data_IF_731424813612
#
_entry.id   IF_731424813612
#
_cell.length_a   1.000
_cell.length_b   1.000
_cell.length_c   1.000
_cell.angle_alpha   90.00
_cell.angle_beta   90.00
_cell.angle_gamma   90.00
#
_symmetry.space_group_name_H-M   'P 1'
#
loop_
_entity.id
_entity.type
_entity.pdbx_description
1 polymer ?
#
# COMPACT_ATOMS: atom_id res chain seq x y z
N UNK A 1 -19.45 2.40 -1.11
CA UNK A 1 -19.14 1.40 -2.16
C UNK A 1 -18.13 1.18 -2.23
N UNK A 2 -17.04 0.08 -1.23
CA UNK A 2 -15.31 0.07 -1.30
C UNK A 2 -15.29 -0.38 -3.05
N UNK A 3 -15.75 -1.56 -3.14
CA UNK A 3 -15.63 -1.84 -4.57
C UNK A 3 -14.71 -0.81 -5.47
N UNK A 4 -15.63 0.08 -5.70
CA UNK A 4 -14.55 1.15 -6.80
C UNK A 4 -13.38 1.06 -6.50
N UNK A 5 -12.71 1.16 -5.48
CA UNK A 5 -11.43 1.12 -5.04
C UNK A 5 -10.20 0.01 -5.71
N UNK A 6 -11.33 -0.53 -5.87
CA UNK A 6 -10.39 -2.49 -6.18
C UNK A 6 -10.43 -2.82 -7.34
N UNK A 7 -10.84 -2.03 -8.66
CA UNK A 7 -10.62 -1.97 -9.77
C UNK A 7 -9.08 -1.21 -10.09
N UNK A 8 -8.52 -2.38 -11.06
CA UNK A 8 -7.07 -2.13 -11.43
C UNK A 8 -6.96 -0.08 -11.53
N UNK A 9 -8.11 0.24 -12.44
CA UNK A 9 -7.32 1.72 -12.34
C UNK A 9 -7.71 2.50 -11.39
N UNK A 10 -8.51 2.54 -10.59
CA UNK A 10 -9.08 2.85 -9.39
C UNK A 10 -7.93 3.03 -8.51
N UNK A 11 -7.33 2.12 -8.09
CA UNK A 11 -6.16 1.28 -7.19
C UNK A 11 -4.69 2.39 -8.08
N UNK A 12 -4.37 2.64 -9.03
CA UNK A 12 -3.59 3.58 -9.41
C UNK A 12 -3.71 4.73 -9.28
N UNK A 13 -5.10 5.33 -9.19
CA UNK A 13 -4.98 6.65 -8.70
C UNK A 13 -5.37 7.06 -7.22
N UNK A 14 -5.78 6.03 -6.85
CA UNK A 14 -5.71 5.96 -5.07
C UNK A 14 -4.07 6.37 -4.76
N UNK A 15 -3.31 5.39 -5.41
CA UNK A 15 -1.81 5.62 -4.95
C UNK A 15 -1.23 6.53 -5.05
N UNK A 16 -1.92 6.76 -6.78
CA UNK A 16 -0.96 8.65 -6.93
C UNK A 16 -1.20 9.73 -6.34
N UNK A 17 -3.03 9.98 -6.32
CA UNK A 17 -3.10 10.98 -5.28
C UNK A 17 -2.67 10.67 -3.59
N UNK A 18 -2.28 9.92 -3.36
CA UNK A 18 -1.63 9.83 -1.80
C UNK A 18 -0.20 10.15 -1.60
N UNK A 19 0.38 9.84 -3.19
CA UNK A 19 1.33 9.98 -3.20
C UNK A 19 1.80 11.69 -3.61
N UNK A 20 1.01 12.42 -4.13
CA UNK A 20 1.07 14.01 -4.24
C UNK A 20 0.62 14.50 -3.23
N UNK A 21 -0.64 13.77 -2.27
CA UNK A 21 -0.57 14.42 -0.61
C UNK A 21 0.81 14.12 -0.02
N UNK A 22 1.74 13.97 -0.76
CA UNK A 22 2.97 13.40 0.90
C UNK A 22 2.20 12.69 2.17
N UNK A 23 1.84 11.47 1.35
CA UNK A 23 0.90 10.62 2.47
C UNK A 23 2.69 9.65 2.61
N UNK A 24 2.49 9.39 4.05
CA UNK A 24 3.77 8.37 4.51
C UNK A 24 4.11 7.38 3.61
N UNK A 25 4.87 6.53 2.87
CA UNK A 25 5.59 5.66 2.62
C UNK A 25 6.78 5.17 3.47
N UNK A 26 6.30 3.69 4.01
CA UNK A 26 7.81 3.04 4.54
C UNK A 26 8.21 1.78 3.72
N UNK A 27 9.77 2.21 3.56
CA UNK A 27 10.28 1.59 3.00
C UNK A 27 10.97 0.29 3.81
N UNK A 28 10.72 -0.91 3.09
CA UNK A 28 10.80 -2.35 3.78
C UNK A 28 11.70 -2.69 2.52
N UNK A 29 12.87 -3.95 3.41
CA UNK A 29 13.52 -4.89 2.40
C UNK A 29 12.29 -6.34 2.20
N UNK A 30 11.92 -6.46 0.72
CA UNK A 30 11.38 -7.50 0.20
C UNK A 30 12.44 -8.90 0.80
N UNK A 31 11.45 -9.81 1.19
CA UNK A 31 11.62 -11.14 1.25
C UNK A 31 11.91 -12.09 0.07
N UNK A 32 10.94 -11.83 -0.62
CA UNK A 32 10.35 -12.48 -1.85
C UNK A 32 10.35 -11.27 -3.47
N UNK A 33 11.13 -11.02 -4.30
CA UNK A 33 12.38 -11.23 -4.46
C UNK A 33 13.42 -10.62 -2.69
N UNK A 34 14.46 -11.59 -2.57
CA UNK A 34 15.44 -10.92 -1.66
C UNK A 34 15.98 -9.70 -1.62
N UNK A 35 16.34 -8.61 -0.69
CA UNK A 35 17.51 -8.00 -0.89
C UNK A 35 16.54 -6.48 -2.11
N UNK A 36 15.37 -7.01 -2.24
CA UNK A 36 14.40 -5.82 -3.65
C UNK A 36 14.37 -4.95 -2.38
N UNK A 37 13.55 -3.71 -2.44
CA UNK A 37 12.65 -2.51 -2.34
C UNK A 37 11.56 -2.99 -2.18
N UNK A 38 10.58 -2.67 -0.88
CA UNK A 38 9.30 -2.64 -1.55
C UNK A 38 9.02 -1.10 -0.39
N UNK A 39 7.73 -0.89 -1.36
CA UNK A 39 7.13 0.17 -0.31
C UNK A 39 6.28 -0.06 -0.30
N UNK A 40 5.40 0.51 1.41
CA UNK A 40 4.14 0.19 1.47
C UNK A 40 3.81 1.62 2.45
N UNK A 41 2.74 1.49 2.09
CA UNK A 41 1.36 2.22 2.22
C UNK A 41 0.00 1.77 3.12
N UNK A 42 0.15 2.42 4.18
CA UNK A 42 -1.63 2.17 4.83
C UNK A 42 -2.32 3.40 4.92
N UNK A 43 -3.34 3.42 4.53
CA UNK A 43 -4.48 4.47 4.17
C UNK A 43 -5.70 4.24 4.98
N UNK A 44 -6.00 4.97 5.87
CA UNK A 44 -7.68 4.63 6.91
C UNK A 44 -8.47 5.75 5.66
N UNK A 45 -9.25 5.16 5.27
CA UNK A 45 -10.42 5.14 4.39
C UNK A 45 -11.68 5.40 4.57
N UNK A 46 -11.93 4.93 5.72
CA UNK A 46 -13.77 5.04 7.00
C UNK A 46 -12.66 4.65 8.29
N UNK A 47 -13.07 5.65 9.60
CA UNK A 47 -13.20 5.08 10.63
C UNK A 47 -13.27 4.02 11.14
N UNK A 48 -14.12 3.48 10.40
CA UNK A 48 -14.84 1.89 10.92
C UNK A 48 -14.53 0.87 10.38
N UNK A 49 -13.72 1.11 9.68
CA UNK A 49 -12.69 -0.38 8.41
C UNK A 49 -11.44 -0.48 8.93
N UNK A 50 -10.90 -1.62 8.63
CA UNK A 50 -9.10 -1.68 8.60
C UNK A 50 -8.96 -0.73 7.78
N UNK A 51 -7.80 -0.71 8.04
CA UNK A 51 -6.80 0.12 6.79
C UNK A 51 -6.39 -0.69 5.64
N UNK A 52 -6.38 0.10 4.42
CA UNK A 52 -5.95 -0.29 3.04
C UNK A 52 -4.54 -0.47 3.45
N UNK A 53 -3.87 -1.60 3.29
CA UNK A 53 -2.73 -1.98 3.09
C UNK A 53 -2.08 -1.90 1.43
N UNK A 54 -1.48 -1.15 1.26
CA UNK A 54 -0.90 -1.43 -0.29
C UNK A 54 0.71 -1.36 -0.16
N UNK A 55 1.25 -2.61 -0.84
CA UNK A 55 2.68 -2.68 -1.34
C UNK A 55 3.09 -2.70 -2.72
N UNK A 56 3.91 -1.91 -2.74
CA UNK A 56 4.54 -1.26 -4.48
C UNK A 56 6.07 -1.98 -4.25
N UNK A 57 6.24 -2.29 -5.41
CA UNK A 57 8.15 -2.59 -6.04
C UNK A 57 7.93 -1.43 -7.23
N UNK A 58 9.25 -0.75 -6.87
CA UNK A 58 9.83 -0.39 -7.99
C UNK A 58 11.30 -1.63 -9.01
N UNK A 59 11.07 -1.30 -9.95
CA UNK A 59 12.26 -2.40 -11.08
C UNK A 59 11.97 -2.44 -12.14
N UNK A 60 12.95 -2.66 -13.28
CA UNK A 60 13.09 -2.39 -14.58
C UNK A 60 12.27 -1.38 -14.83
N UNK A 61 12.13 0.26 -14.71
CA UNK A 61 11.64 0.77 -15.59
C UNK A 61 9.99 1.23 -15.31
N UNK A 62 9.81 0.05 -14.20
CA UNK A 62 8.27 -0.21 -14.00
C UNK A 62 7.72 -0.04 -12.54
N UNK A 63 6.37 0.11 -12.17
CA UNK A 63 5.59 -0.11 -10.57
C UNK A 63 5.00 -1.03 -10.71
N UNK A 64 5.07 -1.99 -9.66
CA UNK A 64 4.75 -3.72 -9.53
C UNK A 64 3.83 -2.95 -8.20
N UNK A 65 2.38 -3.46 -8.68
CA UNK A 65 1.67 -3.82 -7.68
C UNK A 65 1.87 -5.36 -7.02
N UNK A 66 2.32 -5.28 -5.61
CA UNK A 66 2.34 -6.56 -4.81
C UNK A 66 1.23 -6.89 -3.89
N UNK A 67 0.64 -5.88 -3.33
CA UNK A 67 -0.09 -6.21 -2.74
C UNK A 67 -1.46 -4.83 -2.57
N UNK A 68 -2.51 -4.98 -1.75
CA UNK A 68 -3.75 -4.41 -2.25
C UNK A 68 -4.70 -4.81 -1.53
N UNK A 69 -4.92 -4.80 -0.54
CA UNK A 69 -6.02 -5.35 0.77
C UNK A 69 -5.79 -4.68 1.64
N UNK A 70 -6.74 -4.94 2.78
CA UNK A 70 -7.38 -4.16 4.11
C UNK A 70 -6.38 -5.61 4.78
N UNK A 71 -5.92 -4.79 6.00
CA UNK A 71 -5.01 -5.35 6.41
C UNK A 71 -6.14 -6.33 7.45
N UNK A 72 -5.40 -7.20 8.30
CA UNK A 72 -5.73 -7.95 9.08
C UNK A 72 -5.85 -7.20 10.27
N UNK A 73 -6.83 -6.86 10.55
CA UNK A 73 -7.52 -6.45 12.74
C UNK A 73 -6.54 -7.57 12.90
N UNK A 74 -5.49 -6.49 14.05
CA UNK A 74 -4.43 -7.37 14.59
C UNK A 74 -3.11 -7.60 14.80
N UNK A 75 -2.47 -6.51 13.45
CA UNK A 75 -1.03 -6.81 13.25
C UNK A 75 -0.61 -5.32 13.24
N UNK A 76 -1.53 -4.29 14.01
CA UNK A 76 -0.53 -3.40 14.64
C UNK A 76 0.87 -3.64 15.77
N UNK A 77 2.03 -4.10 14.70
CA UNK A 77 3.36 -3.52 15.46
C UNK A 77 3.58 -2.39 15.97
N UNK A 78 2.92 -1.68 16.75
CA UNK A 78 3.25 -0.19 16.98
C UNK A 78 4.32 -0.67 17.37
N UNK A 79 5.61 -0.26 16.67
CA UNK A 79 6.91 -0.03 17.18
C UNK A 79 7.03 1.24 17.80
N UNK A 80 6.62 1.39 19.55
CA UNK A 80 7.44 2.46 19.93
C UNK A 80 8.56 2.73 20.14
#
# INVERSE_FOLDING_TARGET
MLDEYFTNEAAWELIASKLEANHPVEIIELQKPMGKKGYVMIISLEPDKPPLYIKLQLGSGVIYGRSFHYSKEGNRKSKK
#
